data_IF_191178881683
#
_entry.id   IF_191178881683
#
_cell.length_a   1.000
_cell.length_b   1.000
_cell.length_c   1.000
_cell.angle_alpha   90.00
_cell.angle_beta   90.00
_cell.angle_gamma   90.00
#
_symmetry.space_group_name_H-M   'P 1'
#
loop_
_entity.id
_entity.type
_entity.pdbx_description
1 polymer ?
#
# COMPACT_ATOMS: atom_id res chain seq x y z
N UNK A 1 -40.77 8.27 -20.85
CA UNK A 1 -40.38 7.49 -19.87
C UNK A 1 -39.18 7.12 -20.77
N UNK A 2 -39.31 5.67 -21.84
CA UNK A 2 -38.03 4.74 -22.09
C UNK A 2 -36.93 5.93 -22.74
N UNK A 3 -36.67 6.63 -23.60
CA UNK A 3 -36.42 7.58 -24.32
C UNK A 3 -35.38 8.27 -23.46
N UNK A 4 -36.01 9.08 -21.90
CA UNK A 4 -35.34 9.53 -20.81
C UNK A 4 -34.11 8.87 -19.84
N UNK A 5 -34.51 7.75 -19.95
CA UNK A 5 -33.83 6.53 -19.23
C UNK A 5 -32.31 6.14 -20.05
N UNK A 6 -32.68 5.91 -21.58
CA UNK A 6 -31.86 5.56 -22.36
C UNK A 6 -30.80 6.65 -22.38
N UNK A 7 -31.44 8.30 -22.65
CA UNK A 7 -30.62 9.18 -22.44
C UNK A 7 -29.47 9.41 -21.37
N UNK A 8 -30.25 9.46 -20.02
CA UNK A 8 -29.43 9.43 -19.02
C UNK A 8 -28.31 8.38 -18.87
N UNK A 9 -28.31 6.78 -19.13
CA UNK A 9 -27.98 5.79 -19.25
C UNK A 9 -26.87 6.22 -20.12
N UNK A 10 -26.92 6.25 -21.11
CA UNK A 10 -26.06 6.83 -22.48
C UNK A 10 -24.96 7.57 -21.84
N UNK A 11 -25.37 8.97 -21.07
CA UNK A 11 -24.66 9.98 -20.22
C UNK A 11 -23.68 9.55 -19.36
N UNK A 12 -24.65 8.36 -18.43
CA UNK A 12 -23.66 8.14 -17.13
C UNK A 12 -22.59 7.19 -17.51
N UNK A 13 -22.63 6.32 -18.74
CA UNK A 13 -21.75 5.46 -19.65
C UNK A 13 -20.49 6.34 -19.97
N UNK A 14 -20.96 7.46 -20.81
CA UNK A 14 -19.42 9.06 -20.88
C UNK A 14 -18.85 9.15 -19.81
N UNK A 15 -19.63 9.25 -18.48
CA UNK A 15 -19.26 9.93 -17.89
C UNK A 15 -18.24 8.85 -16.91
N UNK A 16 -18.11 7.92 -16.74
CA UNK A 16 -17.82 6.25 -16.70
C UNK A 16 -16.54 6.39 -17.55
N UNK A 17 -16.71 6.20 -18.65
CA UNK A 17 -15.32 6.02 -19.50
C UNK A 17 -14.87 7.38 -19.16
N UNK A 18 -15.30 8.17 -19.22
CA UNK A 18 -14.35 9.75 -18.82
C UNK A 18 -13.63 9.35 -17.87
N UNK A 19 -13.82 9.04 -16.53
CA UNK A 19 -13.36 9.10 -15.64
C UNK A 19 -12.66 8.09 -15.61
N UNK A 20 -12.58 6.54 -16.07
CA UNK A 20 -11.78 5.76 -16.01
C UNK A 20 -10.47 6.07 -16.95
N UNK A 21 -10.55 6.32 -18.36
CA UNK A 21 -9.83 6.89 -19.15
C UNK A 21 -8.49 7.63 -18.83
N UNK A 22 -9.44 9.49 -17.70
CA UNK A 22 -8.50 10.12 -17.34
C UNK A 22 -7.95 9.44 -15.93
N UNK A 23 -8.46 8.47 -15.25
CA UNK A 23 -7.41 7.81 -14.24
C UNK A 23 -6.42 6.53 -14.64
N UNK A 24 -6.72 6.40 -15.62
CA UNK A 24 -5.72 5.11 -16.06
C UNK A 24 -4.62 6.18 -16.80
N UNK A 25 -4.71 7.61 -17.73
CA UNK A 25 -3.75 8.36 -17.75
C UNK A 25 -2.75 9.08 -16.94
N UNK A 26 -3.59 9.09 -15.39
CA UNK A 26 -2.94 9.65 -14.34
C UNK A 26 -1.75 8.78 -13.72
N UNK A 27 -2.34 7.46 -13.52
CA UNK A 27 -2.08 6.55 -13.07
C UNK A 27 -0.15 6.24 -14.14
N UNK A 28 -0.68 6.19 -15.37
CA UNK A 28 0.55 6.01 -16.22
C UNK A 28 1.30 6.97 -16.28
N UNK A 29 0.99 8.48 -15.60
CA UNK A 29 1.98 9.85 -15.71
C UNK A 29 2.53 9.17 -14.12
N UNK A 30 1.95 8.65 -12.99
CA UNK A 30 2.82 8.70 -12.22
C UNK A 30 3.65 7.70 -11.91
N UNK A 31 3.27 6.17 -12.51
CA UNK A 31 4.45 4.94 -12.91
C UNK A 31 5.58 5.73 -13.43
N UNK A 32 5.35 6.30 -14.59
CA UNK A 32 6.23 6.93 -15.34
C UNK A 32 7.60 7.74 -14.47
N UNK A 33 6.89 8.63 -13.22
CA UNK A 33 7.63 9.44 -13.38
C UNK A 33 7.79 8.81 -12.12
N UNK A 34 7.46 7.99 -11.37
CA UNK A 34 8.29 7.08 -10.32
C UNK A 34 9.56 6.32 -11.22
N UNK A 35 9.16 5.04 -12.33
CA UNK A 35 10.41 4.69 -12.89
C UNK A 35 11.22 5.59 -13.45
N UNK A 36 10.79 6.80 -13.64
CA UNK A 36 12.05 8.06 -14.21
C UNK A 36 12.89 8.65 -12.83
N UNK A 37 12.48 7.96 -11.24
CA UNK A 37 13.39 8.80 -10.21
C UNK A 37 13.79 7.56 -9.65
N UNK A 38 12.88 6.46 -9.51
CA UNK A 38 13.78 5.32 -8.77
C UNK A 38 14.52 4.05 -9.28
N UNK A 39 15.39 3.65 -9.03
CA UNK A 39 15.81 2.51 -9.64
C UNK A 39 15.20 1.09 -9.01
N UNK A 40 15.13 -0.30 -9.42
CA UNK A 40 14.75 -0.88 -8.80
C UNK A 40 14.95 -1.66 -7.58
N UNK A 41 16.04 -0.99 -6.94
CA UNK A 41 16.07 -1.30 -5.47
C UNK A 41 15.61 -0.14 -4.88
N UNK A 42 15.57 0.74 -5.24
CA UNK A 42 14.69 1.69 -4.91
C UNK A 42 13.12 1.45 -4.64
N UNK A 43 13.08 0.89 -5.55
CA UNK A 43 11.43 0.90 -5.61
C UNK A 43 10.67 -0.32 -4.94
N UNK A 44 11.60 -1.57 -5.31
CA UNK A 44 11.67 -2.44 -4.42
C UNK A 44 11.56 -2.24 -2.41
N UNK A 45 12.35 -1.26 -2.11
CA UNK A 45 12.73 -0.98 -1.07
C UNK A 45 11.15 -0.39 -0.50
N UNK A 46 10.96 0.97 -0.84
CA UNK A 46 9.55 1.59 -1.24
C UNK A 46 8.51 0.69 -1.13
N UNK A 47 8.42 -0.72 -2.14
CA UNK A 47 6.98 -1.29 -1.56
C UNK A 47 7.41 -2.22 -0.53
N UNK A 48 8.57 -2.57 0.23
CA UNK A 48 8.60 -3.52 1.74
C UNK A 48 8.44 -2.13 2.63
N UNK A 49 8.52 -1.09 2.37
CA UNK A 49 8.45 -0.36 3.35
C UNK A 49 6.37 0.21 3.62
N UNK A 50 6.13 0.09 2.53
CA UNK A 50 4.69 0.09 2.52
C UNK A 50 3.70 -0.97 3.45
N UNK A 51 4.52 -1.92 3.88
CA UNK A 51 4.15 -3.14 4.89
C UNK A 51 3.97 -2.46 6.34
N UNK A 52 5.03 -1.21 6.71
CA UNK A 52 4.35 -0.59 7.67
C UNK A 52 3.36 1.38 7.79
N UNK A 53 2.34 0.67 6.92
CA UNK A 53 1.22 1.44 6.55
C UNK A 53 0.34 1.17 7.35
N UNK A 54 0.38 2.42 8.67
CA UNK A 54 -0.85 2.72 9.79
C UNK A 54 -2.38 2.58 9.05
N UNK A 55 -2.96 2.17 7.68
CA UNK A 55 -3.62 2.31 6.98
C UNK A 55 -4.49 1.09 7.39
N UNK A 56 -6.00 1.00 8.09
CA UNK A 56 -6.75 -0.24 7.94
C UNK A 56 -5.75 -0.86 9.46
N UNK A 57 -5.40 -0.13 10.01
CA UNK A 57 -4.79 -0.94 11.26
C UNK A 57 -3.59 -1.70 10.79
N UNK A 58 -2.44 -1.11 10.34
CA UNK A 58 -1.64 -2.11 9.62
C UNK A 58 -1.80 -3.44 8.52
N UNK A 59 -3.25 -3.54 7.91
CA UNK A 59 -3.81 -4.74 7.01
C UNK A 59 -2.65 -4.84 5.88
N UNK A 60 -1.83 -4.13 5.26
CA UNK A 60 -0.40 -4.49 4.53
C UNK A 60 0.65 -5.16 5.70
N UNK A 61 0.92 -5.67 6.97
CA UNK A 61 2.37 -5.78 7.63
C UNK A 61 2.20 -7.38 6.69
N UNK A 62 3.46 -7.12 7.08
CA UNK A 62 3.98 -8.35 5.83
C UNK A 62 5.50 -8.26 6.40
N UNK A 63 5.75 -9.60 7.99
CA UNK A 63 6.75 -9.80 8.30
C UNK A 63 7.98 -10.05 7.70
N UNK A 64 7.85 -10.50 6.42
CA UNK A 64 9.55 -10.69 5.42
C UNK A 64 9.35 -9.52 4.86
N UNK A 65 9.02 -9.10 4.42
CA UNK A 65 9.17 -7.36 3.69
C UNK A 65 9.66 -6.55 4.92
N UNK A 66 9.49 -6.40 6.26
CA UNK A 66 9.99 -5.57 7.20
C UNK A 66 11.67 -7.00 7.63
N UNK A 67 11.81 -7.94 7.21
CA UNK A 67 13.24 -8.21 7.90
C UNK A 67 13.84 -7.67 6.58
N UNK A 68 13.57 -7.66 5.28
CA UNK A 68 13.94 -7.48 4.49
C UNK A 68 14.75 -5.96 4.59
N UNK A 69 13.53 -4.73 4.51
CA UNK A 69 13.99 -3.30 5.28
C UNK A 69 15.67 -3.92 6.07
N UNK A 70 15.83 -4.31 6.80
CA UNK A 70 17.15 -4.73 7.47
C UNK A 70 18.46 -5.25 7.10
N UNK A 71 18.19 -5.96 5.63
CA UNK A 71 19.05 -6.12 4.93
C UNK A 71 19.75 -4.53 4.36
N UNK A 72 18.54 -3.96 3.53
CA UNK A 72 19.16 -2.67 3.30
C UNK A 72 20.09 -1.55 4.06
N UNK A 73 19.98 -2.16 5.13
CA UNK A 73 20.81 -0.64 6.24
C UNK A 73 21.27 -1.67 8.02
N UNK A 74 22.03 -2.21 7.03
CA UNK A 74 22.87 -3.34 8.04
C UNK A 74 23.42 -2.52 9.21
N UNK A 75 24.11 -1.08 8.91
CA UNK A 75 25.21 -0.49 9.90
C UNK A 75 23.99 0.15 10.74
N UNK A 76 22.96 0.23 10.91
CA UNK A 76 21.67 0.76 11.70
C UNK A 76 21.06 -0.25 12.18
N UNK A 77 21.29 -1.63 12.06
CA UNK A 77 20.28 -2.69 12.32
C UNK A 77 21.75 -3.66 12.73
N UNK A 78 22.39 -3.55 13.86
CA UNK A 78 23.02 -5.07 14.64
C UNK A 78 22.06 -5.91 14.96
N UNK A 79 23.01 -7.13 14.84
CA UNK A 79 22.51 -8.40 14.73
C UNK A 79 21.71 -9.01 15.53
N UNK A 80 21.77 -8.19 17.08
CA UNK A 80 20.46 -7.91 18.23
C UNK A 80 20.08 -6.97 18.94
N UNK A 81 20.00 -5.98 18.61
CA UNK A 81 19.13 -4.39 18.79
C UNK A 81 18.18 -4.84 17.58
N UNK A 82 18.48 -4.94 16.52
CA UNK A 82 17.44 -5.37 15.34
C UNK A 82 16.50 -6.23 15.48
N UNK A 83 16.79 -7.84 15.82
CA UNK A 83 15.52 -8.42 16.48
C UNK A 83 15.18 -8.59 17.61
N UNK A 84 15.33 -7.93 17.99
CA UNK A 84 14.55 -7.26 19.65
C UNK A 84 13.25 -6.47 18.81
N UNK A 85 13.79 -5.28 18.51
CA UNK A 85 13.35 -4.09 17.78
C UNK A 85 12.10 -5.00 16.77
N UNK A 86 12.23 -5.48 16.16
CA UNK A 86 11.38 -6.69 14.56
C UNK A 86 10.52 -7.32 16.00
N UNK A 87 11.30 -7.93 17.01
CA UNK A 87 10.12 -9.00 17.75
C UNK A 87 9.27 -8.23 18.48
N UNK A 88 9.63 -6.75 19.19
CA UNK A 88 8.60 -6.25 19.41
C UNK A 88 7.79 -5.22 18.76
N UNK A 89 7.93 -4.96 17.61
CA UNK A 89 7.33 -4.33 16.74
C UNK A 89 5.89 -5.61 16.72
N UNK A 90 6.87 -6.72 15.67
CA UNK A 90 5.60 -7.77 15.34
C UNK A 90 4.47 -7.97 16.60
N UNK A 91 5.31 -8.56 17.83
CA UNK A 91 4.37 -8.47 18.96
C UNK A 91 3.38 -7.34 18.97
N UNK A 92 3.66 -6.26 19.06
CA UNK A 92 3.02 -4.90 19.00
C UNK A 92 1.99 -4.73 18.03
N UNK A 93 2.31 -5.16 16.91
CA UNK A 93 1.31 -5.41 15.49
C UNK A 93 0.04 -6.68 15.85
N UNK A 94 1.20 -7.23 15.78
CA UNK A 94 -0.20 -9.13 16.43
C UNK A 94 -0.90 -8.70 17.57
N UNK A 95 -0.71 -7.70 18.63
CA UNK A 95 -1.57 -7.25 19.55
C UNK A 95 -2.90 -6.39 19.23
N UNK A 96 -1.97 -5.09 18.55
CA UNK A 96 -3.12 -4.29 17.78
C UNK A 96 -4.03 -4.98 17.03
N UNK A 97 -3.59 -5.87 16.28
CA UNK A 97 -4.68 -6.73 15.20
C UNK A 97 -5.74 -7.40 15.53
N UNK A 98 -5.02 -7.85 17.24
CA UNK A 98 -6.23 -9.25 18.03
C UNK A 98 -7.28 -8.15 18.84
N UNK A 99 -6.48 -7.02 19.39
CA UNK A 99 -7.40 -6.15 20.32
C UNK A 99 -9.09 -5.50 18.89
N UNK A 100 -8.41 -5.17 17.94
CA UNK A 100 -9.45 -4.90 17.07
C UNK A 100 -10.67 -5.91 16.53
N UNK A 101 -9.60 -6.53 16.45
CA UNK A 101 -10.99 -8.23 16.28
C UNK A 101 -11.86 -8.51 17.12
N UNK A 102 -11.13 -8.22 18.36
CA UNK A 102 -12.24 -8.06 19.70
C UNK A 102 -13.11 -7.46 19.88
N UNK A 103 -13.13 -5.98 19.24
CA UNK A 103 -13.68 -5.07 19.13
C UNK A 103 -15.00 -4.96 17.92
N UNK A 104 -14.68 -6.10 16.82
CA UNK A 104 -15.07 -5.81 15.36
C UNK A 104 -16.30 -7.26 15.55
N UNK A 105 -16.76 -7.64 17.28
CA UNK A 105 -17.87 -8.08 16.89
C UNK A 105 -18.81 -7.73 17.83
#
# INVERSE_FOLDING_TARGET
MESLRHHQAAKLEEVLNFREVYTGQVIDLELQEMNARFDIVTTDLLLDMASLSPDDSFANFDKEKIMKLTEYYPSEFGNHKLRELIFNLIVSLSMVKSVIADFST
#
